data_IF_191947424233
#
_entry.id   IF_191947424233
#
_cell.length_a   1.000
_cell.length_b   1.000
_cell.length_c   1.000
_cell.angle_alpha   90.00
_cell.angle_beta   90.00
_cell.angle_gamma   90.00
#
_symmetry.space_group_name_H-M   'P 1'
#
loop_
_entity.id
_entity.type
_entity.pdbx_description
1 polymer ?
#
# COMPACT_ATOMS: atom_id res chain seq x y z
N UNK A 1 -32.31 24.59 5.39
CA UNK A 1 -32.14 23.70 4.41
C UNK A 1 -32.84 22.31 5.36
N UNK A 2 -33.78 21.33 4.34
CA UNK A 2 -34.15 20.38 4.54
C UNK A 2 -33.14 19.19 4.15
N UNK A 3 -32.83 18.32 5.04
CA UNK A 3 -31.66 17.55 4.71
C UNK A 3 -32.43 16.32 3.82
N UNK A 4 -31.53 15.92 2.98
CA UNK A 4 -31.94 14.43 2.36
C UNK A 4 -31.20 13.33 2.32
N UNK A 5 -31.37 12.40 2.76
CA UNK A 5 -30.39 11.15 3.00
C UNK A 5 -29.82 10.84 1.46
N UNK A 6 -29.16 9.75 1.32
CA UNK A 6 -28.87 9.13 0.33
C UNK A 6 -29.36 7.80 0.23
N UNK A 7 -29.93 7.49 -0.95
CA UNK A 7 -30.74 6.18 -0.70
C UNK A 7 -29.69 4.76 -0.87
N UNK A 8 -30.49 3.62 -0.64
CA UNK A 8 -29.45 2.56 -0.93
C UNK A 8 -29.20 2.63 -2.00
N UNK A 9 -30.08 2.49 -3.21
CA UNK A 9 -29.78 2.55 -4.00
C UNK A 9 -28.44 3.36 -4.52
N UNK A 10 -28.16 4.27 -4.40
CA UNK A 10 -27.14 5.54 -4.61
C UNK A 10 -25.66 4.78 -4.47
N UNK A 11 -25.95 3.92 -3.40
CA UNK A 11 -24.48 3.14 -3.14
C UNK A 11 -24.15 2.51 -3.38
N UNK A 12 -25.44 1.24 -4.16
CA UNK A 12 -25.21 0.15 -5.23
C UNK A 12 -24.78 0.60 -6.62
N UNK A 13 -25.65 1.76 -6.83
CA UNK A 13 -24.95 2.50 -8.47
C UNK A 13 -23.55 3.08 -8.24
N UNK A 14 -23.29 3.65 -7.80
CA UNK A 14 -21.78 4.05 -6.85
C UNK A 14 -20.94 2.56 -6.76
N UNK A 15 -21.14 1.53 -6.20
CA UNK A 15 -20.89 0.45 -6.42
C UNK A 15 -20.17 -0.77 -7.20
N UNK A 16 -21.30 -0.44 -8.36
CA UNK A 16 -21.33 -1.37 -9.48
C UNK A 16 -20.40 -0.34 -10.65
N UNK A 17 -20.36 0.90 -10.89
CA UNK A 17 -19.93 1.69 -11.62
C UNK A 17 -18.30 1.87 -11.47
N UNK A 18 -17.30 1.16 -10.35
CA UNK A 18 -16.07 1.45 -10.14
C UNK A 18 -15.63 0.01 -9.39
N UNK A 19 -14.47 -0.30 -10.03
CA UNK A 19 -13.70 -1.32 -9.60
C UNK A 19 -13.45 -1.58 -8.48
N UNK A 20 -13.30 -3.24 -8.19
CA UNK A 20 -12.80 -3.73 -6.57
C UNK A 20 -12.20 -2.90 -5.88
N UNK A 21 -12.29 -2.68 -4.71
CA UNK A 21 -12.00 -1.40 -3.74
C UNK A 21 -10.36 -2.05 -3.44
N UNK A 22 -10.00 -3.23 -3.70
CA UNK A 22 -8.80 -4.46 -3.61
C UNK A 22 -8.10 -3.69 -4.97
N UNK A 23 -8.30 -3.44 -5.98
CA UNK A 23 -7.93 -3.69 -7.74
C UNK A 23 -7.50 -2.33 -7.36
N UNK A 24 -8.68 -0.89 -7.92
CA UNK A 24 -8.38 0.34 -7.71
C UNK A 24 -9.03 1.22 -6.99
N UNK A 25 -8.40 1.85 -5.67
CA UNK A 25 -9.38 2.37 -4.41
C UNK A 25 -9.64 3.66 -4.91
N UNK A 26 -8.82 4.44 -5.80
CA UNK A 26 -8.66 5.80 -5.81
C UNK A 26 -9.77 6.42 -6.48
N UNK A 27 -10.37 5.92 -7.30
CA UNK A 27 -11.95 6.43 -7.40
C UNK A 27 -13.43 6.43 -7.03
N UNK A 28 -13.23 5.11 -6.08
CA UNK A 28 -13.98 4.94 -4.90
C UNK A 28 -13.92 6.22 -3.61
N UNK A 29 -12.33 5.80 -3.34
CA UNK A 29 -12.48 6.99 -2.24
C UNK A 29 -12.58 8.64 -2.49
N UNK A 30 -11.70 9.02 -3.62
CA UNK A 30 -12.27 10.26 -4.32
C UNK A 30 -14.09 11.02 -4.16
N UNK A 31 -14.90 10.01 -4.81
CA UNK A 31 -16.00 9.49 -4.56
C UNK A 31 -16.31 9.91 -2.81
N UNK A 32 -16.23 9.00 -2.22
CA UNK A 32 -16.23 8.93 -0.80
C UNK A 32 -15.84 10.35 0.09
N UNK A 33 -15.06 11.02 -0.71
CA UNK A 33 -14.19 12.01 -0.47
C UNK A 33 -15.30 13.70 -0.41
N UNK A 34 -15.49 13.39 -2.01
CA UNK A 34 -16.48 14.30 -2.21
C UNK A 34 -17.73 14.41 -1.12
N UNK A 35 -18.44 13.07 -1.24
CA UNK A 35 -19.48 12.86 -0.14
C UNK A 35 -19.43 13.51 1.21
N UNK A 36 -18.48 12.82 1.79
CA UNK A 36 -17.97 13.67 2.96
C UNK A 36 -17.61 15.06 2.96
N UNK A 37 -17.58 15.56 2.05
CA UNK A 37 -17.41 17.06 2.11
C UNK A 37 -18.58 17.62 2.13
N UNK A 38 -20.11 17.34 2.02
CA UNK A 38 -21.29 17.86 2.59
C UNK A 38 -21.33 17.79 3.68
N UNK A 39 -21.84 19.21 4.19
CA UNK A 39 -22.01 19.36 5.57
C UNK A 39 -23.11 18.76 6.33
N UNK A 40 -23.85 18.28 5.83
CA UNK A 40 -25.33 17.53 6.57
C UNK A 40 -25.44 15.63 6.81
N UNK A 41 -24.10 15.31 6.05
CA UNK A 41 -23.90 14.07 6.76
C UNK A 41 -23.65 13.24 7.89
N UNK A 42 -24.74 12.55 8.59
CA UNK A 42 -24.65 12.26 9.91
C UNK A 42 -23.94 11.17 10.02
N UNK A 43 -23.84 9.84 11.68
CA UNK A 43 -22.89 9.54 11.63
C UNK A 43 -23.85 8.48 10.97
N UNK A 44 -25.40 7.99 10.57
CA UNK A 44 -26.16 7.07 10.41
C UNK A 44 -25.68 7.02 8.71
N UNK A 45 -25.07 8.04 8.12
CA UNK A 45 -24.97 8.06 6.56
C UNK A 45 -23.87 7.38 6.78
N UNK A 46 -22.67 7.61 7.08
CA UNK A 46 -21.30 7.33 7.07
C UNK A 46 -21.08 5.95 7.44
N UNK A 47 -22.09 5.24 8.64
CA UNK A 47 -22.26 3.96 8.52
C UNK A 47 -23.41 3.13 7.45
N UNK A 48 -24.28 3.71 7.31
CA UNK A 48 -24.73 3.13 5.85
C UNK A 48 -23.59 3.17 4.60
N UNK A 49 -22.84 3.93 4.60
CA UNK A 49 -22.00 3.77 3.15
C UNK A 49 -21.03 2.90 3.82
N UNK A 50 -20.50 3.37 4.72
CA UNK A 50 -19.61 1.62 5.42
C UNK A 50 -19.98 0.36 4.79
N UNK A 51 -21.46 0.04 5.25
CA UNK A 51 -21.74 -1.09 5.13
C UNK A 51 -22.30 -1.44 3.78
N UNK A 52 -22.52 -0.57 3.10
CA UNK A 52 -23.13 -0.32 1.71
C UNK A 52 -21.87 -0.93 0.79
N UNK A 53 -20.92 -0.05 0.84
CA UNK A 53 -19.85 0.35 -0.25
C UNK A 53 -18.46 -1.17 -0.13
N UNK A 54 -18.49 -1.35 1.40
CA UNK A 54 -17.28 -2.31 1.62
C UNK A 54 -17.73 -3.72 2.11
N UNK A 55 -16.93 -4.53 2.13
CA UNK A 55 -17.22 -6.00 2.51
C UNK A 55 -17.21 -5.94 4.01
N UNK A 56 -17.30 -6.65 4.83
CA UNK A 56 -16.92 -6.99 6.39
C UNK A 56 -15.45 -7.02 6.05
N UNK A 57 -15.05 -7.80 5.40
CA UNK A 57 -13.18 -7.90 6.11
C UNK A 57 -12.53 -6.12 5.83
N UNK A 58 -13.17 -5.55 5.04
CA UNK A 58 -12.59 -4.24 4.75
C UNK A 58 -13.46 -3.08 5.72
N UNK A 59 -14.62 -2.82 6.03
CA UNK A 59 -14.69 -2.60 7.55
C UNK A 59 -13.71 -3.02 8.36
N UNK A 60 -14.14 -3.71 9.01
CA UNK A 60 -13.17 -4.38 10.04
C UNK A 60 -11.76 -3.81 9.72
N UNK A 61 -11.18 -3.66 8.38
CA UNK A 61 -9.62 -3.57 8.46
C UNK A 61 -10.04 -1.84 8.35
N UNK A 62 -10.83 -1.21 7.85
CA UNK A 62 -10.61 0.23 8.47
C UNK A 62 -10.83 0.80 9.55
N UNK A 63 -11.76 0.24 10.28
CA UNK A 63 -12.19 0.37 11.76
C UNK A 63 -10.78 0.12 12.68
N UNK A 64 -10.35 -1.06 12.07
CA UNK A 64 -8.66 -1.32 13.09
C UNK A 64 -7.83 -0.24 12.22
N UNK A 65 -7.67 0.49 11.73
CA UNK A 65 -6.29 1.16 10.93
C UNK A 65 -7.37 2.52 11.78
N UNK A 66 -8.37 2.80 11.73
CA UNK A 66 -8.85 3.80 12.41
C UNK A 66 -8.36 4.43 14.02
N UNK A 67 -8.43 2.68 14.55
CA UNK A 67 -8.40 2.71 16.20
C UNK A 67 -7.33 3.01 16.02
N UNK A 68 -6.24 2.24 15.32
CA UNK A 68 -4.49 2.18 15.54
C UNK A 68 -4.14 3.97 15.53
N UNK A 69 -4.42 4.53 14.91
CA UNK A 69 -4.11 5.94 14.91
C UNK A 69 -4.34 6.80 15.89
N UNK A 70 -5.59 6.31 16.16
CA UNK A 70 -6.13 7.07 17.52
C UNK A 70 -5.53 6.32 19.02
N UNK A 71 -5.41 5.35 18.75
CA UNK A 71 -4.34 5.44 20.27
C UNK A 71 -3.22 4.75 19.93
N UNK A 72 -2.15 5.65 19.23
CA UNK A 72 -1.02 5.23 18.93
C UNK A 72 -0.36 6.37 19.69
N UNK A 73 0.32 5.93 20.69
CA UNK A 73 1.15 6.56 22.13
C UNK A 73 0.64 7.04 22.98
N UNK A 74 -0.47 6.99 23.24
CA UNK A 74 -1.57 7.31 24.60
C UNK A 74 -1.87 6.28 25.87
N UNK A 75 -2.06 6.46 26.96
CA UNK A 75 -2.61 5.85 27.73
C UNK A 75 -3.80 5.32 27.36
N UNK A 76 -4.15 4.13 28.56
CA UNK A 76 -5.32 2.80 27.82
C UNK A 76 -6.79 3.95 28.19
N UNK A 77 -6.64 5.28 29.14
CA UNK A 77 -7.85 6.26 29.39
C UNK A 77 -7.91 6.96 28.56
N UNK A 78 -6.87 7.21 27.94
CA UNK A 78 -6.63 8.43 26.99
C UNK A 78 -7.31 7.85 25.64
N UNK A 79 -6.88 6.83 25.23
CA UNK A 79 -7.35 6.01 24.38
C UNK A 79 -8.69 5.60 23.76
N UNK A 80 -9.53 5.45 25.49
CA UNK A 80 -10.40 5.15 25.46
C UNK A 80 -11.71 6.33 25.28
N UNK A 81 -11.16 7.63 25.71
CA UNK A 81 -11.99 8.81 25.72
C UNK A 81 -11.52 9.57 24.25
N UNK A 82 -10.71 9.42 23.64
CA UNK A 82 -10.86 9.22 22.08
C UNK A 82 -11.40 8.58 20.93
N UNK A 83 -11.52 7.43 21.41
CA UNK A 83 -12.36 6.49 20.76
C UNK A 83 -13.49 7.04 20.76
N UNK A 84 -14.03 6.97 21.94
CA UNK A 84 -15.64 7.53 22.30
C UNK A 84 -15.88 8.66 21.52
N UNK A 85 -15.17 9.89 21.53
CA UNK A 85 -15.07 11.04 21.24
C UNK A 85 -15.04 11.42 19.43
N UNK A 86 -13.73 10.70 19.12
CA UNK A 86 -13.80 10.77 17.24
C UNK A 86 -14.45 9.57 16.34
N UNK A 87 -14.10 8.62 17.21
CA UNK A 87 -15.17 7.34 16.20
C UNK A 87 -15.32 6.21 17.10
N UNK A 88 -16.94 6.71 17.77
CA UNK A 88 -17.80 6.07 18.32
C UNK A 88 -18.53 4.76 17.21
N UNK A 89 -18.15 3.84 18.03
CA UNK A 89 -18.83 2.14 17.94
C UNK A 89 -20.62 2.01 17.60
N UNK A 90 -21.17 3.40 18.39
CA UNK A 90 -22.23 3.07 18.67
C UNK A 90 -22.80 4.74 18.40
N UNK A 91 -24.47 4.72 18.13
CA UNK A 91 -24.52 6.24 17.66
C UNK A 91 -24.96 7.27 18.42
N UNK A 92 -23.83 8.48 17.91
CA UNK A 92 -23.66 9.86 19.02
C UNK A 92 -24.41 10.22 19.00
N UNK A 93 -24.89 11.29 20.27
CA UNK A 93 -25.79 12.09 20.67
C UNK A 93 -25.55 13.53 19.75
N UNK A 94 -24.80 13.71 18.61
CA UNK A 94 -24.07 14.60 18.35
C UNK A 94 -24.90 15.69 17.60
N UNK A 95 -25.51 16.53 18.25
CA UNK A 95 -26.34 17.72 17.08
C UNK A 95 -25.86 18.11 16.15
N UNK A 96 -26.39 17.97 14.97
CA UNK A 96 -25.51 18.21 13.42
C UNK A 96 -25.43 20.09 13.42
N UNK A 97 -26.72 20.42 14.07
CA UNK A 97 -26.90 21.82 14.24
C UNK A 97 -26.27 22.80 15.35
N UNK A 98 -25.74 22.15 16.46
CA UNK A 98 -24.66 22.61 17.43
C UNK A 98 -22.90 22.62 16.74
N UNK A 99 -22.33 23.99 17.26
CA UNK A 99 -21.21 23.70 17.23
C UNK A 99 -20.38 22.80 17.51
N UNK A 100 -20.57 22.24 18.74
CA UNK A 100 -19.71 20.67 19.10
C UNK A 100 -20.08 19.75 18.16
N UNK A 101 -21.61 19.42 17.92
CA UNK A 101 -21.85 18.07 17.20
C UNK A 101 -21.37 18.66 15.79
N UNK A 102 -21.56 19.49 14.85
CA UNK A 102 -20.53 19.94 13.68
C UNK A 102 -18.87 19.26 13.33
N UNK A 103 -18.39 19.91 15.03
CA UNK A 103 -16.90 19.62 14.89
C UNK A 103 -16.97 18.30 15.21
N UNK A 104 -17.60 17.75 15.92
CA UNK A 104 -17.40 15.49 16.13
C UNK A 104 -17.89 15.43 14.74
N UNK A 105 -18.27 15.40 14.14
CA UNK A 105 -18.82 15.20 12.54
C UNK A 105 -17.41 15.12 11.89
N UNK A 106 -16.88 16.63 12.01
CA UNK A 106 -15.85 16.66 11.01
C UNK A 106 -14.71 16.07 11.19
N UNK A 107 -14.60 15.54 12.24
CA UNK A 107 -13.47 14.87 13.18
C UNK A 107 -13.58 13.43 12.71
N UNK A 108 -15.36 12.65 13.00
CA UNK A 108 -15.31 11.58 12.42
C UNK A 108 -15.39 11.36 11.14
N UNK A 109 -15.49 12.12 10.19
CA UNK A 109 -15.94 12.06 8.86
C UNK A 109 -13.95 11.98 8.59
N UNK A 110 -13.38 12.61 9.37
CA UNK A 110 -11.93 12.80 8.64
C UNK A 110 -10.91 11.45 9.25
N UNK A 111 -11.72 11.21 10.54
CA UNK A 111 -10.82 9.59 10.89
C UNK A 111 -11.26 8.84 9.78
N UNK A 112 -12.57 8.50 9.44
CA UNK A 112 -12.95 7.55 8.87
C UNK A 112 -12.73 7.32 7.78
N UNK A 113 -12.54 8.48 6.70
CA UNK A 113 -11.35 8.63 5.34
C UNK A 113 -10.12 8.06 5.81
N UNK A 114 -9.61 9.00 6.85
CA UNK A 114 -7.88 8.17 7.01
C UNK A 114 -7.80 6.59 7.10
N UNK A 115 -8.58 6.23 7.73
CA UNK A 115 -9.17 4.54 8.09
C UNK A 115 -9.36 4.06 6.89
N UNK A 116 -9.77 4.54 5.48
CA UNK A 116 -10.57 4.25 3.88
C UNK A 116 -9.30 4.26 3.67
N UNK A 117 -8.32 5.23 3.56
CA UNK A 117 -7.34 5.27 3.27
C UNK A 117 -6.11 4.29 3.69
N UNK A 118 -6.10 4.51 4.59
CA UNK A 118 -5.14 3.25 5.46
C UNK A 118 -4.95 1.72 4.97
N UNK A 119 -6.67 1.49 4.60
CA UNK A 119 -7.16 0.00 4.92
C UNK A 119 -6.87 -0.27 3.01
N UNK A 120 -7.25 1.19 2.07
CA UNK A 120 -6.87 0.54 0.86
C UNK A 120 -5.19 0.11 0.44
N UNK A 121 -4.56 0.82 1.18
CA UNK A 121 -2.90 0.21 0.45
C UNK A 121 -2.87 -0.62 1.77
N UNK A 122 -2.62 -1.89 0.76
CA UNK A 122 -2.10 -3.06 1.79
C UNK A 122 -0.83 -2.65 2.03
N UNK A 123 -0.19 -3.51 3.40
CA UNK A 123 1.26 -3.31 3.66
C UNK A 123 1.98 -3.86 2.16
N UNK A 124 2.89 -3.22 1.49
CA UNK A 124 3.94 -3.50 0.56
C UNK A 124 4.37 -5.36 1.12
N UNK A 125 3.80 -6.42 0.54
CA UNK A 125 4.19 -7.89 1.17
C UNK A 125 5.70 -7.88 1.05
N UNK A 126 6.52 -7.82 2.34
CA UNK A 126 7.66 -7.56 2.08
C UNK A 126 8.85 -9.03 1.98
N UNK A 127 7.56 -10.06 2.22
CA UNK A 127 7.83 -11.73 1.90
C UNK A 127 8.54 -11.91 0.45
N UNK A 128 7.32 -10.90 -0.40
CA UNK A 128 7.77 -11.24 -1.76
C UNK A 128 8.83 -10.45 -2.65
N UNK A 129 10.09 -11.37 -2.64
CA UNK A 129 11.07 -10.47 -3.59
C UNK A 129 10.54 -10.29 -4.97
N UNK A 130 10.52 -9.19 -5.29
CA UNK A 130 11.05 -8.47 -7.25
C UNK A 130 11.66 -8.93 -7.56
N UNK A 131 13.08 -10.01 -7.43
CA UNK A 131 13.99 -10.35 -7.99
C UNK A 131 14.08 -11.47 -7.65
N UNK A 132 14.68 -13.02 -8.06
CA UNK A 132 15.03 -14.28 -8.07
C UNK A 132 16.16 -14.66 -6.85
N UNK A 133 16.95 -13.26 -6.89
CA UNK A 133 18.59 -13.54 -6.32
C UNK A 133 18.30 -14.17 -4.80
N UNK A 134 19.42 -14.96 -4.59
CA UNK A 134 19.54 -15.15 -3.26
C UNK A 134 20.99 -14.78 -2.48
N UNK A 135 21.28 -14.73 -1.05
CA UNK A 135 22.63 -14.62 -0.29
C UNK A 135 23.24 -16.07 -0.82
N UNK A 136 24.58 -15.36 -1.60
CA UNK A 136 25.57 -16.74 -1.80
C UNK A 136 25.78 -16.61 -3.43
N UNK A 137 24.15 -15.94 -4.15
CA UNK A 137 24.80 -16.00 -5.67
C UNK A 137 26.05 -14.78 -6.02
N UNK A 138 26.52 -15.22 -6.95
CA UNK A 138 27.56 -14.31 -7.46
C UNK A 138 26.81 -13.56 -8.99
N UNK A 139 27.37 -12.05 -9.00
CA UNK A 139 26.48 -11.42 -9.80
C UNK A 139 27.48 -10.49 -10.05
N UNK A 140 26.69 -9.70 -11.31
CA UNK A 140 27.24 -8.65 -12.06
C UNK A 140 26.58 -7.36 -11.86
N UNK A 141 27.24 -6.17 -11.63
CA UNK A 141 26.43 -4.90 -11.20
C UNK A 141 26.79 -4.00 -12.28
N UNK A 142 26.24 -3.28 -12.93
CA UNK A 142 25.84 -2.16 -14.16
C UNK A 142 26.44 -0.94 -13.07
N UNK A 143 27.95 -0.28 -14.20
CA UNK A 143 28.77 0.55 -13.72
C UNK A 143 28.69 1.62 -14.86
N UNK A 144 27.63 2.95 -14.48
CA UNK A 144 27.94 4.02 -15.18
C UNK A 144 29.12 4.83 -14.85
N UNK A 145 30.18 4.96 -16.15
CA UNK A 145 31.50 5.67 -15.86
C UNK A 145 30.72 7.50 -16.02
N UNK A 146 31.80 8.51 -15.16
CA UNK A 146 31.33 9.85 -15.59
C UNK A 146 31.52 10.33 -16.84
N UNK A 147 33.10 9.16 -17.69
CA UNK A 147 33.33 9.95 -19.19
C UNK A 147 33.27 8.61 -20.47
N UNK A 148 31.95 8.13 -20.16
CA UNK A 148 31.70 7.37 -21.24
C UNK A 148 29.92 6.71 -20.97
N UNK A 149 29.36 7.06 -21.87
CA UNK A 149 28.05 6.69 -21.47
C UNK A 149 27.54 5.25 -21.89
N UNK A 150 28.54 4.39 -22.16
CA UNK A 150 28.31 3.27 -22.55
C UNK A 150 28.33 1.96 -20.65
N UNK A 151 27.26 1.31 -20.67
CA UNK A 151 27.14 1.06 -19.31
C UNK A 151 28.13 -0.44 -19.73
N UNK A 152 29.10 -0.69 -18.54
CA UNK A 152 29.86 -1.51 -18.21
C UNK A 152 29.70 -2.73 -17.25
N UNK A 153 29.52 -3.80 -17.44
CA UNK A 153 28.83 -5.13 -16.39
C UNK A 153 30.81 -4.94 -15.40
N UNK A 154 30.20 -4.89 -14.38
CA UNK A 154 31.71 -4.66 -13.27
C UNK A 154 31.80 -6.30 -12.71
N UNK A 155 33.02 -7.11 -12.78
CA UNK A 155 33.07 -8.53 -11.94
C UNK A 155 32.29 -8.54 -11.09
N UNK A 156 32.35 -9.97 -10.35
CA UNK A 156 31.52 -10.37 -10.00
C UNK A 156 31.63 -10.07 -8.65
N UNK A 157 30.62 -10.25 -7.90
CA UNK A 157 30.38 -9.49 -6.74
C UNK A 157 29.36 -10.84 -5.95
N UNK A 158 29.44 -11.02 -4.85
CA UNK A 158 29.03 -12.13 -3.71
C UNK A 158 27.55 -11.39 -3.47
N UNK A 159 26.41 -11.86 -3.73
CA UNK A 159 25.07 -11.44 -2.97
C UNK A 159 24.83 -11.68 -1.41
N UNK A 160 25.17 -10.63 -0.07
CA UNK A 160 25.20 -10.73 0.94
C UNK A 160 23.76 -11.07 1.63
N UNK A 161 22.69 -9.73 0.99
CA UNK A 161 21.85 -9.74 1.71
C UNK A 161 20.54 -8.99 0.72
N UNK A 162 19.10 -10.27 0.24
CA UNK A 162 18.43 -9.60 -0.36
C UNK A 162 17.27 -8.91 0.45
N UNK A 163 16.81 -7.79 -0.26
CA UNK A 163 15.62 -6.93 0.26
C UNK A 163 14.63 -6.99 -1.04
N UNK A 164 13.69 -6.11 -0.64
CA UNK A 164 12.12 -6.35 -1.62
C UNK A 164 12.74 -6.08 -3.35
N UNK A 165 13.30 -5.22 -3.45
CA UNK A 165 13.86 -4.40 -4.55
C UNK A 165 15.96 -4.31 -5.18
N UNK A 166 15.87 -4.32 -3.89
CA UNK A 166 17.64 -4.38 -3.87
C UNK A 166 18.40 -5.21 -3.33
N UNK A 167 19.67 -5.58 -3.78
CA UNK A 167 20.98 -6.41 -3.26
C UNK A 167 22.06 -5.78 -2.36
N UNK A 168 22.30 -6.16 -1.20
CA UNK A 168 23.56 -5.82 -0.72
C UNK A 168 24.27 -6.61 -1.32
N UNK A 169 25.49 -6.19 -2.05
CA UNK A 169 26.76 -7.32 -2.04
C UNK A 169 27.96 -6.55 -1.69
N UNK A 170 29.11 -7.84 -1.31
CA UNK A 170 30.12 -7.66 -1.07
C UNK A 170 30.56 -6.80 -1.46
N UNK A 171 31.49 -6.04 -0.66
CA UNK A 171 32.40 -4.72 -1.09
C UNK A 171 31.50 -3.47 -1.88
N UNK A 172 30.40 -3.67 -1.92
CA UNK A 172 29.49 -2.16 -1.91
C UNK A 172 29.05 -1.74 -0.89
N UNK A 173 29.40 -0.47 -0.78
CA UNK A 173 28.51 0.52 0.71
C UNK A 173 27.29 0.44 0.43
N UNK A 174 26.88 0.36 -0.37
CA UNK A 174 25.13 0.94 -1.18
C UNK A 174 24.74 -0.54 -1.44
N UNK A 175 23.34 -0.17 -1.56
CA UNK A 175 22.83 -1.52 -1.99
C UNK A 175 22.47 -1.40 -3.41
N UNK A 176 22.23 -1.88 -4.01
CA UNK A 176 22.35 -1.95 -5.19
C UNK A 176 20.57 -2.59 -6.23
N UNK A 177 19.79 -1.68 -6.40
CA UNK A 177 18.54 -2.09 -7.10
C UNK A 177 18.73 -3.57 -8.17
N UNK A 178 17.62 -3.99 -8.11
CA UNK A 178 17.31 -5.62 -8.48
C UNK A 178 18.10 -5.32 -10.55
N UNK A 179 17.67 -4.17 -10.52
CA UNK A 179 17.57 -3.98 -12.58
C UNK A 179 18.87 -3.71 -12.97
N UNK A 180 19.68 -3.40 -11.67
CA UNK A 180 21.15 -2.86 -11.96
C UNK A 180 22.03 -4.01 -12.30
N UNK A 181 21.14 -5.36 -12.00
CA UNK A 181 22.32 -6.61 -11.54
C UNK A 181 22.06 -7.86 -12.47
N UNK A 182 22.94 -8.75 -12.45
CA UNK A 182 22.72 -9.43 -13.38
C UNK A 182 23.49 -10.83 -12.97
N UNK A 183 22.66 -12.09 -13.40
CA UNK A 183 23.43 -13.22 -12.14
C UNK A 183 24.13 -13.75 -13.19
N UNK A 184 25.41 -14.17 -12.49
CA UNK A 184 26.76 -15.12 -13.46
C UNK A 184 26.33 -16.30 -13.86
N UNK A 185 26.13 -16.54 -14.88
CA UNK A 185 25.69 -18.11 -15.58
C UNK A 185 27.15 -18.62 -16.35
N UNK A 186 27.24 -19.64 -15.59
CA UNK A 186 28.63 -20.24 -15.69
C UNK A 186 28.02 -20.80 -17.29
N UNK A 187 29.41 -20.81 -18.19
CA UNK A 187 29.69 -21.52 -19.36
C UNK A 187 30.54 -21.92 -19.41
N UNK A 188 29.94 -23.97 -20.12
CA UNK A 188 31.12 -24.71 -19.94
C UNK A 188 31.41 -24.76 -21.58
N UNK A 189 32.75 -24.51 -21.93
CA UNK A 189 33.28 -24.69 -23.86
C UNK A 189 33.16 -26.61 -24.01
N UNK A 190 32.75 -26.91 -24.19
CA UNK A 190 32.18 -28.12 -24.75
C UNK A 190 33.42 -28.27 -26.34
N UNK A 191 34.05 -29.56 -26.48
CA UNK A 191 34.45 -29.44 -27.61
C UNK A 191 33.32 -29.84 -28.72
N UNK A 192 32.94 -29.04 -30.20
CA UNK A 192 32.16 -29.20 -31.06
C UNK A 192 32.55 -30.27 -31.79
N UNK A 193 31.57 -30.33 -32.40
CA UNK A 193 31.61 -31.53 -33.55
C UNK A 193 32.57 -31.67 -34.53
N UNK A 194 33.89 -30.08 -34.79
CA UNK A 194 34.90 -30.29 -35.39
C UNK A 194 36.00 -29.93 -34.51
N UNK A 195 37.15 -30.62 -34.85
CA UNK A 195 38.35 -30.49 -33.80
C UNK A 195 39.03 -29.17 -33.45
N UNK A 196 38.39 -27.89 -34.39
CA UNK A 196 38.82 -26.41 -34.12
C UNK A 196 37.13 -25.74 -33.77
N UNK A 197 36.10 -25.99 -33.08
CA UNK A 197 35.22 -25.50 -33.01
C UNK A 197 35.25 -25.90 -31.50
N UNK A 198 34.84 -24.94 -30.96
CA UNK A 198 34.27 -24.87 -29.40
C UNK A 198 33.14 -24.45 -29.22
N UNK A 199 32.13 -25.42 -28.47
CA UNK A 199 30.55 -25.15 -28.25
C UNK A 199 30.21 -24.81 -26.71
N UNK A 200 29.58 -23.44 -26.73
CA UNK A 200 29.72 -22.97 -25.35
C UNK A 200 27.93 -23.82 -24.97
N UNK A 201 27.97 -24.19 -23.74
CA UNK A 201 26.82 -24.69 -23.18
C UNK A 201 27.07 -23.92 -22.04
N UNK A 202 25.17 -23.53 -21.50
CA UNK A 202 25.13 -22.63 -20.27
C UNK A 202 24.61 -23.73 -19.69
N UNK A 203 24.73 -23.90 -18.13
CA UNK A 203 24.05 -24.57 -16.94
C UNK A 203 22.62 -24.01 -16.74
#
# INVERSE_FOLDING_TARGET
>A
LAYVPFSTSDFYNWKTQNQPFSEKPQLLISLIELVFRTPLLTWDDCQQSLLSLFTAEKQNRIRFEVKKVLLGGHSEEQAHKLLKQGFPSEQPEWDPNSSGGRQALVTFHQNLLNGIWAAAWKPINLSVLCHPFQPGDIVFIKAFWSEGLTPAWKRHYTVILTMLSALKVEGILTCVHYSLIKQVKQWTAERGPNLLKLRLVRS
#
